data_IF_749236264133
#
_entry.id   IF_749236264133
#
_cell.length_a   1.000
_cell.length_b   1.000
_cell.length_c   1.000
_cell.angle_alpha   90.00
_cell.angle_beta   90.00
_cell.angle_gamma   90.00
#
_symmetry.space_group_name_H-M   'P 1'
#
loop_
_entity.id
_entity.type
_entity.pdbx_description
1 polymer ?
#
# COMPACT_ATOMS: atom_id res chain seq x y z
N UNK A 1 12.85 11.66 -7.21
CA UNK A 1 13.91 11.07 -5.97
C UNK A 1 14.36 9.50 -6.43
N UNK A 2 15.35 9.27 -6.00
CA UNK A 2 15.56 7.67 -6.02
C UNK A 2 15.50 7.20 -4.98
N UNK A 3 14.47 6.39 -5.30
CA UNK A 3 14.38 5.00 -3.93
C UNK A 3 14.75 3.91 -4.19
N UNK A 4 14.97 2.98 -3.52
CA UNK A 4 15.34 1.77 -3.47
C UNK A 4 14.56 1.03 -2.60
N UNK A 5 14.07 -0.46 -3.04
CA UNK A 5 13.15 -1.48 -2.03
C UNK A 5 14.23 -2.31 -1.92
N UNK A 6 13.92 -2.56 -0.22
CA UNK A 6 14.60 -3.51 0.32
C UNK A 6 13.48 -4.68 0.86
N UNK A 7 13.58 -5.80 0.92
CA UNK A 7 13.23 -6.99 1.37
C UNK A 7 12.49 -6.47 2.89
N UNK A 8 11.43 -6.75 3.14
CA UNK A 8 11.20 -6.82 4.82
C UNK A 8 11.50 -7.73 5.67
N UNK A 9 12.43 -7.19 6.55
CA UNK A 9 12.77 -7.57 7.66
C UNK A 9 12.41 -7.41 9.25
N UNK A 10 12.32 -8.14 10.62
CA UNK A 10 11.69 -7.56 11.41
C UNK A 10 12.36 -6.80 12.33
N UNK A 11 13.57 -6.12 11.66
CA UNK A 11 14.22 -4.70 11.99
C UNK A 11 13.13 -3.58 11.59
N UNK A 12 12.53 -4.02 11.00
CA UNK A 12 11.00 -3.18 10.05
C UNK A 12 9.89 -2.82 11.05
N UNK A 13 9.96 -3.90 11.53
CA UNK A 13 8.64 -3.80 12.41
C UNK A 13 8.10 -2.74 12.79
N UNK A 14 8.80 -1.71 13.93
CA UNK A 14 8.70 -0.40 14.47
C UNK A 14 8.38 0.64 13.72
N UNK A 15 8.97 0.69 12.58
CA UNK A 15 8.83 1.99 11.58
C UNK A 15 7.42 1.23 10.27
N UNK A 16 6.74 -0.24 10.31
CA UNK A 16 5.83 -0.44 9.86
C UNK A 16 4.86 0.10 10.93
N UNK A 17 4.56 0.28 11.91
CA UNK A 17 3.78 0.72 13.00
C UNK A 17 3.72 2.09 12.57
N UNK A 18 5.06 2.98 13.08
CA UNK A 18 5.12 4.43 12.35
C UNK A 18 4.35 4.75 11.15
N UNK A 19 4.37 4.01 10.40
CA UNK A 19 3.95 3.82 8.90
C UNK A 19 2.66 4.26 8.91
N UNK A 20 1.86 2.83 9.67
CA UNK A 20 0.39 2.77 9.82
C UNK A 20 -0.08 3.57 10.04
N UNK A 21 0.64 4.22 11.33
CA UNK A 21 -0.10 5.47 12.36
C UNK A 21 -0.05 6.12 11.51
N UNK A 22 0.87 6.96 10.65
CA UNK A 22 0.82 8.13 10.11
C UNK A 22 -0.50 8.14 9.23
N UNK A 23 -0.95 7.00 9.01
CA UNK A 23 -2.13 6.99 7.24
C UNK A 23 -3.50 6.75 8.94
N UNK A 24 -3.37 6.78 9.73
CA UNK A 24 -4.88 6.38 10.52
C UNK A 24 -5.48 7.60 11.59
N UNK A 25 -4.14 7.85 12.11
CA UNK A 25 -3.98 8.89 13.20
C UNK A 25 -5.10 10.13 13.15
N UNK A 26 -5.14 10.68 11.70
CA UNK A 26 -6.07 11.72 11.68
C UNK A 26 -7.90 11.56 11.67
N UNK A 27 -7.85 10.18 11.47
CA UNK A 27 -9.46 9.60 12.02
C UNK A 27 -9.87 9.22 13.34
N UNK A 28 -8.62 9.16 13.85
CA UNK A 28 -9.19 8.76 15.56
C UNK A 28 -8.79 10.76 16.43
N UNK A 29 -7.98 11.30 15.53
CA UNK A 29 -7.91 12.99 15.98
C UNK A 29 -9.51 13.09 17.17
N UNK A 30 -10.07 13.25 16.42
CA UNK A 30 -11.52 14.15 16.72
C UNK A 30 -12.15 13.26 17.85
N UNK A 31 -11.39 11.85 18.51
CA UNK A 31 -12.27 11.04 19.46
C UNK A 31 -11.82 12.04 21.15
N UNK A 32 -10.76 12.65 21.17
CA UNK A 32 -9.79 13.55 22.14
C UNK A 32 -9.39 12.34 23.07
N UNK A 33 -8.65 11.04 22.53
CA UNK A 33 -8.27 10.37 23.59
C UNK A 33 -6.44 10.65 24.15
N UNK A 34 -5.88 10.44 24.78
CA UNK A 34 -4.71 10.27 25.14
C UNK A 34 -3.65 10.20 23.68
N UNK A 35 -2.31 10.73 23.76
CA UNK A 35 -1.65 9.88 22.89
C UNK A 35 -1.25 8.28 23.09
N UNK A 36 -1.25 7.82 24.61
CA UNK A 36 -1.15 6.49 24.83
C UNK A 36 -2.35 5.57 24.55
N UNK A 37 -3.50 6.23 24.31
CA UNK A 37 -5.12 5.44 24.12
C UNK A 37 -4.79 5.38 23.18
N UNK A 38 -4.67 6.47 22.07
CA UNK A 38 -4.09 6.26 20.49
C UNK A 38 -3.11 5.25 20.25
N UNK A 39 -2.46 5.46 20.69
CA UNK A 39 -1.25 4.20 20.08
C UNK A 39 -1.95 2.93 20.63
N UNK A 40 -2.57 2.80 21.71
CA UNK A 40 -3.04 1.38 22.07
C UNK A 40 -3.96 0.79 20.70
N UNK A 41 -5.03 1.66 20.58
CA UNK A 41 -5.82 1.42 19.50
C UNK A 41 -5.29 1.13 18.07
N UNK A 42 -4.46 2.21 17.90
CA UNK A 42 -3.31 1.63 16.67
C UNK A 42 -2.61 0.27 16.79
N UNK A 43 -2.44 -0.06 17.56
CA UNK A 43 -1.22 -1.19 17.75
C UNK A 43 -2.40 -2.74 17.73
N UNK A 44 -3.70 -2.58 17.93
CA UNK A 44 -4.43 -3.40 17.57
C UNK A 44 -5.43 -3.80 16.30
N UNK A 45 -5.50 -2.28 15.82
CA UNK A 45 -5.43 -2.30 14.44
C UNK A 45 -4.58 -3.00 13.66
N UNK A 46 -3.14 -2.31 13.63
CA UNK A 46 -2.37 -2.77 13.15
C UNK A 46 -2.09 -4.45 13.01
N UNK A 47 -1.92 -4.84 14.44
CA UNK A 47 -1.86 -6.19 14.49
C UNK A 47 -2.82 -6.93 13.58
N UNK A 48 -4.28 -6.57 13.75
CA UNK A 48 -4.76 -7.26 12.69
C UNK A 48 -4.68 -7.00 11.32
N UNK A 49 -4.68 -5.78 10.95
CA UNK A 49 -3.51 -5.51 9.44
C UNK A 49 -2.81 -6.87 8.79
N UNK A 50 -2.00 -7.04 9.30
CA UNK A 50 -0.31 -7.76 9.39
C UNK A 50 -1.34 -8.98 9.34
N UNK A 51 -1.87 -9.56 10.25
CA UNK A 51 -2.31 -11.16 10.31
C UNK A 51 -3.48 -11.32 9.34
N UNK A 52 -4.25 -10.39 9.11
CA UNK A 52 -4.98 -10.41 7.76
C UNK A 52 -4.27 -10.62 6.33
N UNK A 53 -2.93 -9.87 6.15
CA UNK A 53 -2.15 -10.34 4.84
C UNK A 53 -1.45 -11.28 5.14
N UNK A 54 -1.32 -11.79 6.61
CA UNK A 54 0.01 -12.77 6.53
C UNK A 54 -1.26 -14.47 6.06
N UNK A 55 -2.29 -14.23 6.37
CA UNK A 55 -3.23 -15.10 5.75
C UNK A 55 -3.41 -15.14 4.44
N UNK A 56 -4.12 -13.55 4.44
CA UNK A 56 -4.60 -13.62 2.88
C UNK A 56 -3.36 -13.96 1.95
N UNK A 57 -2.36 -13.20 1.79
CA UNK A 57 -1.51 -13.17 1.02
C UNK A 57 -0.28 -13.78 1.43
N UNK A 58 -0.06 -14.98 2.27
CA UNK A 58 1.28 -15.94 2.94
C UNK A 58 2.98 -15.89 1.96
N UNK A 59 2.08 -15.55 0.39
CA UNK A 59 3.65 -15.63 -0.67
C UNK A 59 3.74 -14.25 -0.92
N UNK A 60 2.88 -13.38 -0.24
CA UNK A 60 3.33 -11.75 -1.51
C UNK A 60 5.13 -10.89 -0.80
N UNK A 61 4.98 -10.51 -1.93
CA UNK A 61 6.45 -9.84 -1.77
C UNK A 61 5.96 -8.63 -0.84
N UNK A 62 7.10 -8.20 0.65
CA UNK A 62 7.05 -7.22 1.25
C UNK A 62 8.28 -6.30 1.16
N UNK A 63 8.17 -5.25 0.31
CA UNK A 63 9.30 -4.25 0.80
C UNK A 63 9.06 -3.35 1.11
N UNK A 64 10.62 -2.92 1.83
CA UNK A 64 10.51 -1.65 2.54
C UNK A 64 11.12 -0.60 1.27
N UNK A 65 10.20 0.70 1.25
CA UNK A 65 10.91 1.76 0.57
C UNK A 65 11.88 2.75 1.05
N UNK A 66 13.13 2.74 0.22
CA UNK A 66 13.67 3.72 1.35
C UNK A 66 14.04 4.95 0.06
N UNK A 67 14.74 5.72 1.20
CA UNK A 67 15.22 7.11 -0.03
C UNK A 67 16.34 7.47 1.13
N UNK A 68 17.71 7.56 0.22
CA UNK A 68 18.77 7.87 1.31
C UNK A 68 18.63 6.94 2.32
N UNK A 69 18.70 5.64 2.66
CA UNK A 69 18.99 4.66 3.40
C UNK A 69 17.87 5.27 4.56
N UNK A 70 16.96 6.05 4.33
CA UNK A 70 16.20 5.94 5.16
C UNK A 70 14.44 5.38 4.74
N UNK A 71 14.15 4.53 5.64
CA UNK A 71 12.73 4.00 5.30
C UNK A 71 11.65 4.97 4.96
N UNK A 72 11.39 5.17 4.05
CA UNK A 72 10.00 5.73 3.82
C UNK A 72 8.79 5.10 3.79
N UNK A 73 8.46 3.86 3.14
CA UNK A 73 7.32 3.54 3.24
C UNK A 73 7.58 2.10 2.75
N UNK A 74 6.35 1.23 2.64
CA UNK A 74 6.25 -0.12 2.43
C UNK A 74 5.18 -0.49 0.94
N UNK A 75 5.40 -1.58 0.04
CA UNK A 75 5.03 -2.11 -1.42
C UNK A 75 4.75 -3.59 -0.93
N UNK A 76 3.25 -3.91 -0.99
CA UNK A 76 2.97 -5.27 -0.71
C UNK A 76 2.60 -5.73 -2.27
N UNK A 77 3.28 -6.91 -2.78
CA UNK A 77 2.92 -6.94 -4.22
C UNK A 77 2.44 -8.60 -3.74
N UNK A 78 1.05 -9.12 -4.58
CA UNK A 78 0.92 -10.77 -4.70
C UNK A 78 1.19 -11.21 -5.89
N UNK A 79 1.85 -12.20 -6.27
CA UNK A 79 1.40 -13.18 -7.03
C UNK A 79 0.05 -13.96 -7.05
N UNK A 80 -1.05 -13.68 -8.09
CA UNK A 80 -2.40 -14.40 -8.38
C UNK A 80 -2.08 -15.26 -9.35
N UNK A 81 -2.71 -16.22 -9.84
CA UNK A 81 -2.63 -17.15 -11.12
C UNK A 81 -2.49 -16.11 -12.21
N UNK A 82 -3.12 -15.15 -12.60
CA UNK A 82 -3.77 -14.73 -13.94
C UNK A 82 -2.97 -12.86 -13.67
N UNK A 83 -3.01 -12.54 -12.62
CA UNK A 83 -2.72 -11.26 -12.09
C UNK A 83 -1.96 -10.85 -10.97
N UNK A 84 -1.13 -9.55 -11.10
CA UNK A 84 -0.22 -9.50 -10.03
C UNK A 84 -1.28 -8.47 -9.34
N UNK A 85 -1.51 -8.48 -7.88
CA UNK A 85 -2.19 -7.65 -6.92
C UNK A 85 -0.90 -6.52 -6.34
N UNK A 86 -1.51 -5.26 -6.05
CA UNK A 86 -0.99 -4.67 -5.52
C UNK A 86 -1.95 -4.74 -4.18
N UNK A 87 -1.35 -5.36 -3.12
CA UNK A 87 -2.36 -5.24 -2.05
C UNK A 87 -2.20 -3.92 -0.97
N UNK A 88 -1.06 -3.31 -0.84
CA UNK A 88 -0.96 -2.12 0.07
C UNK A 88 0.15 -1.35 -1.00
N UNK A 89 -0.21 -0.06 -1.06
CA UNK A 89 1.10 0.93 -1.21
C UNK A 89 1.11 2.37 -0.06
N UNK A 90 2.29 2.34 0.79
CA UNK A 90 1.64 3.86 1.89
C UNK A 90 3.34 4.24 1.89
N UNK A 91 3.28 5.70 2.18
CA UNK A 91 4.41 6.35 2.02
C UNK A 91 4.15 7.25 3.53
N UNK A 92 5.41 7.95 3.98
CA UNK A 92 4.81 8.59 5.32
C UNK A 92 4.05 10.06 4.86
N UNK A 93 3.74 10.40 5.51
CA UNK A 93 3.05 12.27 4.98
C UNK A 93 4.25 13.07 3.93
N UNK A 94 5.28 12.85 4.52
CA UNK A 94 6.19 14.22 3.86
C UNK A 94 7.10 13.93 2.51
N UNK A 95 6.59 12.27 1.99
CA UNK A 95 7.02 12.15 1.31
C UNK A 95 6.46 11.74 0.11
N UNK A 96 4.54 12.06 0.82
CA UNK A 96 3.53 11.89 -0.32
C UNK A 96 3.63 12.77 -1.42
N UNK A 97 3.07 12.77 -2.69
CA UNK A 97 2.86 14.24 -3.52
C UNK A 97 4.43 14.40 -4.27
N UNK A 98 5.40 13.63 -4.20
CA UNK A 98 6.54 13.52 -5.16
C UNK A 98 6.58 12.35 -6.08
N UNK A 99 5.60 12.05 -6.16
CA UNK A 99 5.79 11.23 -7.52
C UNK A 99 6.56 9.37 -7.22
N UNK A 100 6.52 9.27 -6.27
CA UNK A 100 7.40 7.84 -5.73
C UNK A 100 5.97 6.89 -6.10
N UNK A 101 5.21 7.17 -5.77
CA UNK A 101 3.69 6.20 -5.87
C UNK A 101 3.74 5.76 -7.52
N UNK A 102 3.72 7.05 -8.09
CA UNK A 102 3.59 7.21 -9.23
C UNK A 102 4.75 5.92 -10.14
N UNK A 103 5.93 6.20 -9.68
CA UNK A 103 7.29 5.69 -9.98
C UNK A 103 7.01 4.09 -9.65
N UNK A 104 6.51 4.23 -8.47
CA UNK A 104 6.39 2.13 -8.31
C UNK A 104 5.51 1.75 -8.95
N UNK A 105 4.16 2.27 -8.77
CA UNK A 105 3.29 1.48 -9.32
C UNK A 105 3.29 1.36 -11.06
N UNK A 106 4.30 2.47 -11.51
CA UNK A 106 4.17 2.17 -13.03
C UNK A 106 5.80 0.92 -13.26
N UNK A 107 6.36 0.94 -12.25
CA UNK A 107 7.18 -0.15 -12.19
C UNK A 107 6.47 -1.18 -12.75
N UNK A 108 5.89 -1.66 -11.73
CA UNK A 108 4.85 -2.38 -11.61
C UNK A 108 4.11 -3.11 -12.65
N UNK A 109 3.53 -2.26 -12.87
CA UNK A 109 2.67 -2.41 -13.82
C UNK A 109 3.52 -2.72 -15.59
N UNK A 110 4.71 -2.36 -15.68
CA UNK A 110 5.55 -2.39 -16.78
C UNK A 110 5.74 -3.83 -16.22
N UNK A 111 6.13 -4.60 -15.47
CA UNK A 111 6.83 -5.75 -15.13
C UNK A 111 5.95 -6.79 -15.03
N UNK A 112 4.48 -6.06 -14.97
CA UNK A 112 3.37 -7.04 -15.11
C UNK A 112 3.03 -7.38 -16.75
N UNK A 113 3.03 -6.16 -17.54
CA UNK A 113 2.57 -5.95 -18.65
C UNK A 113 3.59 -7.15 -19.80
N UNK A 114 4.92 -7.23 -19.22
CA UNK A 114 5.92 -8.21 -19.24
C UNK A 114 5.50 -9.49 -19.74
N UNK A 115 4.78 -9.73 -18.38
CA UNK A 115 5.04 -11.07 -18.18
C UNK A 115 3.23 -11.55 -18.96
N UNK A 116 2.70 -10.90 -19.32
CA UNK A 116 1.40 -10.97 -20.24
C UNK A 116 0.55 -11.00 -18.70
N UNK A 117 0.39 -10.43 -17.59
CA UNK A 117 -0.06 -10.42 -16.38
C UNK A 117 -0.89 -9.08 -16.11
N UNK A 118 -2.16 -8.70 -15.66
CA UNK A 118 -2.86 -7.46 -15.52
C UNK A 118 -2.38 -7.24 -14.18
N UNK A 119 -2.89 -6.28 -13.68
CA UNK A 119 -2.45 -5.76 -12.39
C UNK A 119 -3.97 -5.36 -11.59
N UNK A 120 -3.85 -5.67 -10.32
CA UNK A 120 -5.28 -5.49 -9.95
C UNK A 120 -5.19 -5.08 -8.53
N UNK A 121 -6.01 -4.40 -7.89
CA UNK A 121 -6.36 -3.96 -6.93
C UNK A 121 -7.39 -3.59 -5.98
N UNK A 122 -7.31 -3.46 -5.06
CA UNK A 122 -9.08 -3.14 -3.64
C UNK A 122 -8.45 -1.68 -3.30
N UNK A 123 -9.46 -1.20 -3.00
CA UNK A 123 -9.27 0.37 -2.45
C UNK A 123 -10.20 1.02 -2.34
N UNK A 124 -9.89 1.80 -0.79
CA UNK A 124 -11.34 1.72 -0.43
C UNK A 124 -11.97 3.61 -1.02
N UNK A 125 -12.99 3.62 -1.20
CA UNK A 125 -14.46 4.44 -1.98
C UNK A 125 -13.68 5.82 -1.66
N UNK A 126 -13.13 6.49 -0.44
CA UNK A 126 -12.96 7.42 0.17
C UNK A 126 -11.29 7.88 -0.02
N UNK A 127 -10.47 6.58 -0.60
CA UNK A 127 -9.35 6.69 -0.53
C UNK A 127 -8.89 8.02 -2.07
N UNK A 128 -8.01 9.07 -1.67
CA UNK A 128 -8.03 10.13 -2.60
C UNK A 128 -6.87 9.38 -3.53
N UNK A 129 -6.73 7.89 -3.40
CA UNK A 129 -5.44 7.34 -4.37
C UNK A 129 -6.25 6.84 -5.28
N UNK A 130 -7.31 7.04 -4.99
CA UNK A 130 -7.82 6.34 -6.92
C UNK A 130 -7.57 7.40 -7.80
N UNK A 131 -7.86 8.66 -7.55
CA UNK A 131 -7.22 9.46 -9.01
C UNK A 131 -5.92 9.17 -9.24
N UNK A 132 -4.70 8.69 -8.62
CA UNK A 132 -3.19 8.70 -9.14
C UNK A 132 -3.74 7.09 -9.69
N UNK A 133 -4.16 6.25 -9.25
CA UNK A 133 -4.66 4.73 -9.69
C UNK A 133 -5.23 4.72 -11.50
N UNK A 134 -6.23 5.97 -11.36
CA UNK A 134 -6.75 6.34 -12.86
C UNK A 134 -6.05 6.66 -13.58
N UNK A 135 -5.52 7.50 -13.52
CA UNK A 135 -4.20 8.82 -14.38
C UNK A 135 -3.52 7.21 -14.75
N UNK A 136 -2.58 6.13 -13.71
CA UNK A 136 -2.68 4.82 -14.48
C UNK A 136 -2.95 4.06 -15.19
N UNK A 137 -3.94 4.10 -15.55
CA UNK A 137 -4.81 3.10 -16.47
C UNK A 137 -5.69 2.33 -15.31
N UNK A 138 -5.50 2.27 -14.20
CA UNK A 138 -6.58 1.55 -13.77
C UNK A 138 -8.13 1.94 -14.11
N UNK A 139 -8.76 0.69 -13.78
CA UNK A 139 -10.27 1.20 -13.86
C UNK A 139 -11.35 0.09 -13.16
N UNK A 140 -12.17 0.43 -12.67
CA UNK A 140 -13.07 0.14 -11.76
C UNK A 140 -13.81 -0.98 -12.65
N UNK A 141 -13.82 -1.96 -11.90
CA UNK A 141 -14.19 -3.38 -12.18
C UNK A 141 -15.44 -3.62 -11.43
N UNK A 142 -15.20 -3.49 -10.13
CA UNK A 142 -16.68 -3.94 -9.33
C UNK A 142 -16.49 -2.96 -7.79
N UNK A 143 -17.19 -2.96 -7.19
CA UNK A 143 -17.42 -2.34 -5.95
C UNK A 143 -18.58 -2.47 -4.97
N UNK A 144 -18.62 -2.73 -3.66
CA UNK A 144 -19.12 -2.72 -2.92
C UNK A 144 -19.37 -1.88 -2.03
N UNK A 145 -19.83 -1.67 -0.54
CA UNK A 145 -20.07 -0.68 -0.17
C UNK A 145 -18.91 0.01 0.70
N UNK A 146 -17.65 -0.50 0.86
CA UNK A 146 -16.95 -0.01 0.93
C UNK A 146 -15.64 0.46 0.49
N UNK A 147 -15.13 -0.78 -0.83
CA UNK A 147 -14.40 -0.84 -1.59
C UNK A 147 -14.52 -0.83 -3.06
N UNK A 148 -13.84 -0.26 -3.90
CA UNK A 148 -13.39 -0.65 -5.44
C UNK A 148 -12.74 -1.40 -5.79
N UNK A 149 -12.52 -2.53 -6.73
CA UNK A 149 -12.13 -3.10 -6.93
C UNK A 149 -11.37 -2.36 -8.67
N UNK A 150 -10.43 -2.51 -8.72
CA UNK A 150 -9.54 -1.83 -10.18
C UNK A 150 -8.84 -2.69 -10.58
N UNK A 151 -8.40 -2.83 -11.84
CA UNK A 151 -7.84 -3.23 -12.46
C UNK A 151 -6.77 -2.57 -13.45
N UNK A 152 -5.57 -2.77 -13.69
CA UNK A 152 -5.40 -2.05 -15.11
C UNK A 152 -4.87 -3.23 -16.05
N UNK A 153 -5.34 -3.37 -17.07
CA UNK A 153 -5.11 -4.46 -18.35
C UNK A 153 -3.36 -4.10 -18.73
N UNK A 154 -2.96 -5.59 -19.67
CA UNK A 154 -1.63 -5.61 -19.80
C UNK A 154 -1.99 -4.85 -21.29
N UNK A 155 -0.78 -5.19 -21.87
CA UNK A 155 -0.49 -5.19 -23.33
C UNK A 155 -0.60 -3.76 -23.66
N UNK A 156 -0.63 -2.77 -23.14
CA UNK A 156 -0.79 -1.31 -23.65
C UNK A 156 -0.46 -0.15 -22.77
#
# INVERSE_FOLDING_TARGET
MNVELRPFSSENQDFLFQLYASTRIHEIAPFGWSPPQQEAFLRVQFNAQQGWYQQAYPQADHQIIFAADQPIGRILVAQEEDSTRLVDIALLPEYRGRGIGTQLIGQLIEQATKAGSVVRLSVLRTNPAIHLYERLGFVKTSEDQMYYQMERASGK
#
